data_IF_314006364925
#
_entry.id   IF_314006364925
#
_cell.length_a   1.000
_cell.length_b   1.000
_cell.length_c   1.000
_cell.angle_alpha   90.00
_cell.angle_beta   90.00
_cell.angle_gamma   90.00
#
_symmetry.space_group_name_H-M   'P 1'
#
loop_
_entity.id
_entity.type
_entity.pdbx_description
1 polymer ?
#
# COMPACT_ATOMS: atom_id res chain seq x y z
N UNK A 1 -19.33 -2.96 0.21
CA UNK A 1 -19.59 -2.39 -1.06
C UNK A 1 -20.69 -1.99 -1.26
N UNK A 2 -21.99 -1.82 -0.82
CA UNK A 2 -23.23 -1.24 -1.17
C UNK A 2 -23.25 0.18 -1.72
N UNK A 3 -22.55 1.09 -1.45
CA UNK A 3 -22.33 2.92 -1.97
C UNK A 3 -21.28 2.98 -2.83
N UNK A 4 -21.14 1.87 -3.86
CA UNK A 4 -20.27 2.18 -4.96
C UNK A 4 -21.11 3.03 -5.76
N UNK A 5 -22.41 3.00 -5.75
CA UNK A 5 -23.26 3.29 -6.67
C UNK A 5 -22.79 3.01 -8.40
N UNK A 6 -22.50 1.76 -8.60
CA UNK A 6 -21.64 1.34 -9.63
C UNK A 6 -23.10 0.18 -10.18
N UNK A 7 -23.86 0.51 -11.51
CA UNK A 7 -24.52 -0.24 -12.28
C UNK A 7 -23.90 -1.67 -11.80
N UNK A 8 -24.58 -2.48 -12.09
CA UNK A 8 -23.99 -4.14 -11.94
C UNK A 8 -24.09 -4.82 -13.06
N UNK A 9 -22.10 -4.26 -13.79
CA UNK A 9 -22.40 -5.05 -14.83
C UNK A 9 -22.24 -6.64 -15.26
N UNK A 10 -23.28 -6.83 -15.82
CA UNK A 10 -23.13 -8.45 -16.31
C UNK A 10 -21.99 -9.14 -16.57
N UNK A 11 -20.45 -8.81 -16.78
CA UNK A 11 -19.31 -9.16 -17.39
C UNK A 11 -18.27 -8.19 -16.04
N UNK A 12 -17.80 -9.58 -14.93
CA UNK A 12 -17.11 -9.27 -14.29
C UNK A 12 -15.58 -9.52 -14.72
N UNK A 13 -15.02 -8.30 -15.17
CA UNK A 13 -13.91 -8.66 -16.32
C UNK A 13 -12.41 -8.50 -15.01
N UNK A 14 -11.59 -9.07 -15.23
CA UNK A 14 -10.52 -8.75 -14.37
C UNK A 14 -9.45 -7.45 -15.25
N UNK A 15 -9.08 -6.88 -15.00
CA UNK A 15 -8.51 -5.48 -15.76
C UNK A 15 -7.14 -5.35 -14.89
N UNK A 16 -6.09 -5.31 -15.90
CA UNK A 16 -4.86 -4.94 -15.47
C UNK A 16 -4.09 -4.10 -14.73
N UNK A 17 -5.28 -2.90 -15.23
CA UNK A 17 -5.24 -1.43 -14.95
C UNK A 17 -6.03 -1.36 -14.36
N UNK A 18 -6.52 -0.48 -13.56
CA UNK A 18 -7.87 0.16 -13.18
C UNK A 18 -8.04 1.89 -13.47
N UNK A 19 -8.50 2.32 -14.14
CA UNK A 19 -9.11 3.64 -14.20
C UNK A 19 -10.04 3.93 -14.21
N UNK A 20 -10.91 3.28 -13.46
CA UNK A 20 -12.39 3.57 -12.80
C UNK A 20 -12.66 2.96 -11.55
N UNK A 21 -13.64 4.01 -10.80
CA UNK A 21 -14.25 3.36 -9.69
C UNK A 21 -15.37 1.75 -10.18
N UNK A 22 -16.14 2.14 -11.49
CA UNK A 22 -16.57 0.96 -11.97
C UNK A 22 -15.51 -0.40 -12.35
N UNK A 23 -14.61 -0.03 -13.09
CA UNK A 23 -13.69 -0.75 -12.99
C UNK A 23 -12.32 -1.74 -11.83
N UNK A 24 -12.58 -0.96 -10.80
CA UNK A 24 -12.05 -1.66 -9.65
C UNK A 24 -12.98 -2.70 -9.30
N UNK A 25 -14.40 -2.01 -9.11
CA UNK A 25 -15.80 -3.18 -8.86
C UNK A 25 -15.90 -4.31 -9.38
N UNK A 26 -15.74 -4.35 -10.64
CA UNK A 26 -15.66 -5.49 -11.78
C UNK A 26 -14.82 -6.13 -11.23
N UNK A 27 -13.26 -5.75 -11.39
CA UNK A 27 -11.93 -6.28 -10.78
C UNK A 27 -12.17 -7.61 -9.68
N UNK A 28 -12.71 -6.18 -8.58
CA UNK A 28 -12.80 -6.97 -7.43
C UNK A 28 -13.80 -7.93 -6.97
N UNK A 29 -14.74 -8.16 -7.47
CA UNK A 29 -16.36 -9.08 -7.77
C UNK A 29 -15.32 -10.01 -8.32
N UNK A 30 -14.64 -10.01 -9.57
CA UNK A 30 -13.86 -10.82 -10.48
C UNK A 30 -13.04 -12.06 -9.51
N UNK A 31 -12.30 -11.39 -8.34
CA UNK A 31 -11.58 -11.92 -7.70
C UNK A 31 -12.04 -12.49 -6.22
N UNK A 32 -12.94 -11.76 -5.74
CA UNK A 32 -13.92 -11.81 -4.35
C UNK A 32 -14.81 -13.37 -4.92
N UNK A 33 -15.23 -13.55 -6.06
CA UNK A 33 -16.04 -14.59 -6.51
C UNK A 33 -15.58 -16.23 -6.53
N UNK A 34 -14.04 -15.64 -7.07
CA UNK A 34 -12.98 -16.69 -6.83
C UNK A 34 -12.63 -16.75 -5.82
N UNK A 35 -12.82 -16.08 -4.42
CA UNK A 35 -12.01 -16.35 -3.53
C UNK A 35 -10.51 -16.20 -3.42
N UNK A 36 -9.98 -15.63 -4.50
CA UNK A 36 -8.73 -15.61 -4.96
C UNK A 36 -7.73 -14.10 -4.36
N UNK A 37 -6.70 -13.90 -4.03
CA UNK A 37 -6.00 -12.40 -4.01
C UNK A 37 -5.64 -12.06 -5.32
N UNK A 38 -5.57 -10.63 -4.97
CA UNK A 38 -5.23 -9.71 -6.45
C UNK A 38 -4.85 -8.61 -5.56
N UNK A 39 -3.76 -8.20 -7.08
CA UNK A 39 -3.26 -6.63 -6.37
C UNK A 39 -3.25 -6.06 -8.08
N UNK A 40 -3.83 -4.69 -7.83
CA UNK A 40 -3.98 -4.17 -9.15
C UNK A 40 -3.54 -2.23 -9.38
N UNK A 41 -3.01 -1.96 -10.13
CA UNK A 41 -2.94 -0.80 -10.17
C UNK A 41 -3.85 0.18 -10.70
N UNK A 42 -4.10 1.11 -10.06
CA UNK A 42 -4.91 2.09 -9.99
C UNK A 42 -4.25 3.38 -11.00
N UNK A 43 -4.57 3.40 -12.59
CA UNK A 43 -3.91 4.51 -13.02
C UNK A 43 -4.60 5.92 -13.47
N UNK A 44 -5.64 6.07 -12.84
CA UNK A 44 -6.05 7.34 -12.68
C UNK A 44 -6.67 7.88 -10.91
N UNK A 45 -5.58 8.48 -10.82
CA UNK A 45 -4.37 9.25 -9.42
C UNK A 45 -6.36 10.02 -8.69
N UNK A 46 -7.29 10.61 -9.62
CA UNK A 46 -8.40 11.32 -8.88
C UNK A 46 -9.34 10.21 -8.41
N UNK A 47 -9.41 8.95 -8.89
CA UNK A 47 -10.55 7.73 -8.72
C UNK A 47 -9.41 6.80 -7.35
N UNK A 48 -8.53 6.82 -7.38
CA UNK A 48 -7.57 6.63 -6.18
C UNK A 48 -7.51 6.96 -4.90
N UNK A 49 -7.78 8.60 -4.77
CA UNK A 49 -8.21 9.42 -4.23
C UNK A 49 -9.68 9.37 -3.46
N UNK A 50 -10.14 9.01 -4.31
CA UNK A 50 -12.06 8.78 -4.32
C UNK A 50 -11.40 7.54 -3.38
N UNK A 51 -11.36 6.40 -3.86
CA UNK A 51 -11.15 4.87 -2.62
C UNK A 51 -10.47 5.45 -1.82
N UNK A 52 -9.67 5.92 -1.48
CA UNK A 52 -8.59 6.53 -0.39
C UNK A 52 -9.48 7.08 0.42
N UNK A 53 -11.09 8.55 0.01
CA UNK A 53 -11.73 8.60 0.95
C UNK A 53 -12.47 8.24 1.17
N UNK A 54 -13.62 7.69 0.69
CA UNK A 54 -14.36 6.35 0.64
C UNK A 54 -14.35 5.04 1.65
N UNK A 55 -13.06 4.72 2.10
CA UNK A 55 -12.13 3.55 3.01
C UNK A 55 -12.30 4.66 4.50
N UNK A 56 -11.51 5.66 4.41
CA UNK A 56 -11.09 7.04 5.43
C UNK A 56 -12.91 7.37 5.92
N UNK A 57 -13.47 7.36 5.06
CA UNK A 57 -15.55 7.75 6.14
C UNK A 57 -16.13 7.23 6.32
N UNK A 58 -15.70 5.68 6.52
CA UNK A 58 -16.37 4.98 6.88
C UNK A 58 -16.50 4.47 8.59
N UNK A 59 -17.64 4.28 9.21
CA UNK A 59 -17.51 3.76 10.69
C UNK A 59 -17.08 2.05 10.39
N UNK A 60 -16.17 2.00 9.71
CA UNK A 60 -15.34 0.72 10.20
C UNK A 60 -14.15 1.18 10.11
N UNK A 61 -13.80 0.37 11.54
CA UNK A 61 -12.34 0.07 11.79
C UNK A 61 -11.05 0.43 10.67
N UNK A 62 -10.91 1.13 10.00
CA UNK A 62 -9.77 0.97 9.26
C UNK A 62 -8.51 1.27 10.40
N UNK A 63 -7.45 0.37 9.64
CA UNK A 63 -6.28 0.16 10.34
C UNK A 63 -5.12 0.37 9.27
N UNK A 64 -4.49 1.35 9.79
CA UNK A 64 -3.32 1.96 9.01
C UNK A 64 -2.13 1.33 9.36
N UNK A 65 -1.21 1.03 8.47
CA UNK A 65 0.03 0.12 8.78
C UNK A 65 0.84 0.76 8.17
N UNK A 66 2.51 0.92 8.65
CA UNK A 66 3.88 0.79 7.70
C UNK A 66 3.87 -0.19 6.61
N UNK A 67 3.83 0.35 5.51
CA UNK A 67 4.21 -0.82 4.48
C UNK A 67 5.74 -0.27 4.22
N UNK A 68 6.36 -1.43 3.13
CA UNK A 68 7.94 -1.66 2.90
C UNK A 68 8.85 -1.85 3.61
N UNK A 69 9.87 -2.98 3.36
CA UNK A 69 10.21 -3.86 3.79
C UNK A 69 11.41 -2.90 4.82
N UNK A 70 12.32 -1.79 3.99
CA UNK A 70 13.50 -1.10 4.30
C UNK A 70 12.43 -0.36 5.90
N UNK A 71 11.08 0.14 5.60
CA UNK A 71 10.27 0.77 6.73
C UNK A 71 10.21 -0.14 7.75
N UNK A 72 9.52 -1.24 8.04
CA UNK A 72 9.31 -2.36 8.61
C UNK A 72 10.82 -2.84 9.05
N UNK A 73 11.70 -2.76 8.61
CA UNK A 73 13.44 -3.44 8.88
C UNK A 73 13.49 -2.17 9.95
N UNK A 74 13.29 -0.80 9.56
CA UNK A 74 14.06 0.10 10.51
C UNK A 74 13.30 0.62 11.63
N UNK A 75 11.88 -0.06 11.35
CA UNK A 75 11.02 0.31 12.42
C UNK A 75 11.64 -1.23 13.73
N UNK A 76 11.89 -2.44 13.37
CA UNK A 76 12.32 -3.23 13.71
C UNK A 76 13.49 -3.09 14.46
N UNK A 77 14.48 -2.49 14.20
CA UNK A 77 15.69 -2.10 14.42
C UNK A 77 15.92 -1.50 15.60
N UNK A 78 14.72 -0.14 15.09
CA UNK A 78 14.82 1.09 16.63
C UNK A 78 14.69 0.41 17.60
N UNK A 79 13.07 -0.77 17.45
CA UNK A 79 12.19 -1.02 18.47
C UNK A 79 13.39 -2.83 19.41
N UNK A 80 14.16 -2.88 18.42
CA UNK A 80 15.08 -4.00 19.04
C UNK A 80 16.48 -4.06 19.72
N UNK A 81 16.98 -2.81 19.06
CA UNK A 81 18.60 -2.26 19.64
C UNK A 81 18.25 -0.97 19.55
N UNK A 82 18.38 -0.95 21.25
CA UNK A 82 18.12 0.71 21.51
C UNK A 82 19.58 1.35 21.25
N UNK A 83 20.25 0.86 21.25
CA UNK A 83 22.08 1.46 20.78
C UNK A 83 22.33 1.68 19.21
N UNK A 84 21.65 1.07 18.15
CA UNK A 84 21.38 1.44 16.98
C UNK A 84 20.55 2.41 16.43
N UNK A 85 21.35 3.23 15.27
CA UNK A 85 20.30 4.14 14.94
C UNK A 85 20.07 3.68 13.75
N UNK A 86 18.60 3.65 13.69
CA UNK A 86 17.84 3.19 12.26
C UNK A 86 17.83 4.56 11.48
N UNK A 87 18.83 4.51 10.06
CA UNK A 87 18.37 5.49 9.24
C UNK A 87 17.71 5.16 7.79
N UNK A 88 16.45 5.73 8.04
CA UNK A 88 15.38 5.34 6.34
C UNK A 88 15.53 5.94 5.42
N UNK A 89 15.76 5.30 3.95
CA UNK A 89 15.71 6.06 2.59
C UNK A 89 14.62 5.50 2.13
N UNK A 90 13.88 6.67 2.09
CA UNK A 90 12.69 5.91 0.78
C UNK A 90 11.50 7.49 0.71
N UNK A 91 10.47 6.99 -0.20
CA UNK A 91 9.44 7.89 -0.38
C UNK A 91 8.42 7.97 1.30
N UNK A 92 8.79 8.83 1.95
CA UNK A 92 8.31 9.22 3.20
C UNK A 92 7.29 10.67 3.19
N UNK A 93 5.82 9.85 3.16
CA UNK A 93 4.68 10.77 3.27
C UNK A 93 4.28 11.33 4.99
N UNK A 94 3.55 11.68 5.43
CA UNK A 94 3.02 12.75 6.78
C UNK A 94 2.35 11.39 7.50
N UNK A 95 2.01 10.30 6.85
CA UNK A 95 1.04 9.31 7.48
C UNK A 95 2.04 8.67 7.68
N UNK A 96 2.81 7.78 6.74
CA UNK A 96 3.72 6.66 7.01
C UNK A 96 4.93 7.27 8.54
N UNK A 97 5.33 8.99 8.31
CA UNK A 97 6.62 9.29 9.53
C UNK A 97 5.30 9.15 10.50
N UNK A 98 4.13 9.67 11.06
CA UNK A 98 3.44 9.00 11.96
C UNK A 98 3.19 7.81 12.69
N UNK A 99 3.32 6.97 11.64
CA UNK A 99 3.74 5.53 12.09
C UNK A 99 4.86 4.94 12.60
N UNK A 100 5.74 5.56 11.88
CA UNK A 100 7.43 4.93 11.95
C UNK A 100 7.39 5.37 13.92
N UNK A 101 8.57 4.47 14.16
CA UNK A 101 9.49 4.50 15.24
C UNK A 101 10.17 6.31 15.93
N UNK A 102 9.91 6.56 16.66
CA UNK A 102 10.30 7.78 16.91
C UNK A 102 11.88 7.64 16.57
N UNK A 103 13.06 7.21 17.18
CA UNK A 103 14.09 7.17 16.96
C UNK A 103 14.35 6.72 15.27
N UNK A 104 13.85 6.77 14.50
CA UNK A 104 14.10 6.08 12.92
C UNK A 104 14.33 7.36 12.55
N UNK A 105 15.72 7.60 12.09
CA UNK A 105 16.45 8.90 11.44
C UNK A 105 15.90 8.46 10.17
N UNK A 106 15.60 10.01 9.84
CA UNK A 106 15.34 10.29 8.22
C UNK A 106 16.23 12.02 7.65
N UNK A 107 16.30 11.79 6.43
CA UNK A 107 16.85 12.96 5.99
C UNK A 107 15.55 13.19 4.66
N UNK A 108 15.77 14.90 5.14
CA UNK A 108 15.09 16.00 4.82
C UNK A 108 14.39 15.32 2.31
N UNK A 109 15.78 15.31 2.18
CA UNK A 109 15.95 14.68 0.77
C UNK A 109 15.05 13.65 0.54
N UNK A 110 14.05 13.03 1.72
CA UNK A 110 13.63 11.57 1.42
C UNK A 110 12.45 12.05 1.70
N UNK A 111 11.80 12.87 1.74
CA UNK A 111 10.60 13.76 2.35
C UNK A 111 9.17 13.50 0.92
N UNK A 112 8.03 13.51 0.95
CA UNK A 112 7.67 13.48 -0.13
C UNK A 112 6.14 14.04 0.17
N UNK A 113 5.28 15.10 -0.48
CA UNK A 113 3.80 15.71 0.20
C UNK A 113 3.20 14.66 0.23
N UNK A 114 2.77 13.73 -0.62
CA UNK A 114 2.08 12.88 -0.27
C UNK A 114 2.56 11.49 0.24
N UNK A 115 1.77 10.76 0.96
CA UNK A 115 2.38 9.07 1.07
C UNK A 115 1.67 8.36 -0.23
N UNK A 116 2.52 7.05 -0.17
CA UNK A 116 2.05 6.02 -1.41
C UNK A 116 1.31 5.09 -0.59
N UNK A 117 0.05 5.25 -1.13
CA UNK A 117 -0.99 4.37 -0.44
C UNK A 117 -1.17 2.55 -0.98
N UNK A 118 -1.28 1.88 -0.16
CA UNK A 118 -1.86 0.70 -0.73
C UNK A 118 -3.37 0.34 -0.02
N UNK A 119 -4.29 0.44 -0.56
CA UNK A 119 -5.75 -0.01 0.07
C UNK A 119 -5.86 -1.75 -0.56
N UNK A 120 -6.03 -1.90 0.80
CA UNK A 120 -6.16 -3.55 1.40
C UNK A 120 -7.58 -3.42 1.59
N UNK A 121 -8.57 -4.44 0.83
CA UNK A 121 -9.74 -4.64 0.59
C UNK A 121 -9.98 -6.48 1.33
N UNK A 122 -10.06 -6.66 2.42
CA UNK A 122 -10.54 -7.63 3.17
C UNK A 122 -11.76 -8.29 2.91
N UNK A 123 -12.05 -9.44 2.96
CA UNK A 123 -12.94 -10.05 2.55
C UNK A 123 -13.12 -11.47 3.04
N UNK A 124 -14.18 -12.01 3.93
CA UNK A 124 -14.50 -13.47 4.45
C UNK A 124 -15.09 -14.88 3.26
N UNK A 125 -14.67 -15.48 3.96
CA UNK A 125 -15.50 -16.51 3.57
C UNK A 125 -16.82 -16.59 3.90
N UNK A 126 -18.16 -17.14 2.70
CA UNK A 126 -19.31 -16.49 3.06
C UNK A 126 -19.95 -15.21 2.69
N UNK A 127 -19.36 -14.35 2.55
CA UNK A 127 -19.69 -12.62 2.52
C UNK A 127 -19.99 -12.87 0.95
N UNK A 128 -21.27 -11.79 0.75
CA UNK A 128 -22.20 -11.76 0.12
C UNK A 128 -22.28 -10.49 -0.97
N UNK A 129 -21.58 -10.11 -1.60
CA UNK A 129 -22.20 -8.59 -2.15
C UNK A 129 -22.86 -9.01 -3.66
N UNK A 130 -24.13 -8.61 -3.61
CA UNK A 130 -25.43 -8.51 -4.45
C UNK A 130 -25.54 -10.29 -4.48
N UNK A 131 -25.20 -10.78 -5.71
CA UNK A 131 -25.64 -11.97 -5.82
C UNK A 131 -24.41 -13.41 -6.17
N UNK A 132 -23.13 -12.14 -5.60
CA UNK A 132 -21.32 -13.17 -5.32
C UNK A 132 -21.94 -13.40 -3.86
N UNK A 133 -20.71 -14.81 -3.87
CA UNK A 133 -20.42 -15.23 -2.30
C UNK A 133 -19.18 -15.49 -2.61
N UNK A 134 -18.42 -15.09 -2.05
CA UNK A 134 -16.61 -15.20 -1.71
C UNK A 134 -16.52 -16.78 -0.86
N UNK A 135 -15.87 -17.79 -2.18
CA UNK A 135 -15.69 -18.78 -1.45
C UNK A 135 -14.61 -19.36 -0.31
N UNK A 136 -13.86 -18.75 -0.43
CA UNK A 136 -12.66 -18.37 0.86
C UNK A 136 -12.47 -16.88 1.06
N UNK A 137 -11.70 -16.69 2.10
CA UNK A 137 -11.22 -15.63 3.08
C UNK A 137 -10.21 -15.29 2.25
N UNK A 138 -9.78 -13.52 1.99
CA UNK A 138 -8.82 -13.59 0.77
C UNK A 138 -8.83 -11.76 1.01
N UNK A 139 -8.09 -10.81 -0.12
CA UNK A 139 -7.90 -10.17 0.47
C UNK A 139 -7.41 -9.27 -1.66
N UNK A 140 -8.08 -7.77 -1.60
CA UNK A 140 -7.79 -7.27 -3.06
C UNK A 140 -7.07 -6.24 -2.49
N UNK A 141 -5.75 -6.12 -3.19
CA UNK A 141 -5.31 -4.56 -3.12
C UNK A 141 -5.26 -3.94 -4.54
N UNK A 142 -5.43 -2.11 -4.05
CA UNK A 142 -5.58 -1.25 -4.81
C UNK A 142 -4.09 -0.49 -4.43
N UNK A 143 -3.35 -0.29 -5.34
CA UNK A 143 -2.49 1.20 -5.19
C UNK A 143 -2.44 2.03 -6.47
N UNK A 144 -1.86 3.16 -6.30
CA UNK A 144 -1.20 4.61 -6.93
C UNK A 144 -0.24 4.32 -7.07
N UNK A 145 0.57 3.62 -7.10
CA UNK A 145 2.31 4.40 -6.95
C UNK A 145 2.87 4.34 -7.79
N UNK A 146 3.75 5.69 -7.55
CA UNK A 146 4.62 6.51 -8.48
C UNK A 146 5.99 5.95 -8.28
N UNK A 147 6.31 6.33 -7.27
CA UNK A 147 7.75 5.85 -6.79
C UNK A 147 8.32 4.72 -6.77
N UNK A 148 7.88 3.38 -5.97
CA UNK A 148 8.40 1.88 -6.23
C UNK A 148 8.96 1.59 -7.66
N UNK A 149 10.07 1.57 -7.73
CA UNK A 149 10.29 1.14 -9.33
C UNK A 149 10.90 2.38 -10.00
N UNK A 150 10.97 3.91 -9.12
CA UNK A 150 11.78 4.86 -10.24
C UNK A 150 12.92 4.76 -9.44
N UNK A 151 13.78 5.86 -10.24
CA UNK A 151 15.23 5.99 -9.65
C UNK A 151 15.69 7.31 -9.54
N UNK A 152 14.59 7.70 -8.83
CA UNK A 152 14.27 8.68 -8.00
C UNK A 152 14.65 8.31 -6.29
N UNK A 153 14.30 7.02 -5.85
CA UNK A 153 14.50 6.61 -4.75
C UNK A 153 16.31 6.05 -4.48
N UNK A 154 16.73 5.45 -5.87
CA UNK A 154 18.48 4.86 -5.94
C UNK A 154 18.90 6.42 -5.42
N UNK A 155 18.38 7.50 -6.12
CA UNK A 155 19.16 8.66 -5.97
C UNK A 155 18.95 9.83 -4.91
N UNK A 156 18.20 9.37 -3.91
CA UNK A 156 17.76 9.59 -3.06
C UNK A 156 18.63 8.66 -1.69
N UNK A 157 19.07 7.11 -1.95
CA UNK A 157 19.75 6.78 -1.60
C UNK A 157 21.46 6.56 -1.69
N UNK A 158 21.84 7.57 -2.52
CA UNK A 158 23.11 7.30 -2.67
C UNK A 158 23.55 8.74 -2.19
N UNK A 159 22.48 9.47 -2.32
CA UNK A 159 22.57 11.09 -1.52
C UNK A 159 22.93 11.12 -0.03
N UNK A 160 21.72 10.05 0.57
CA UNK A 160 22.21 9.58 1.86
C UNK A 160 23.04 9.02 2.25
N UNK A 161 23.81 7.86 1.71
CA UNK A 161 25.41 7.19 1.96
C UNK A 161 26.33 8.50 2.37
N UNK A 162 26.24 8.82 1.15
CA UNK A 162 27.08 9.93 1.20
C UNK A 162 27.48 11.05 2.71
N UNK A 163 26.18 10.84 3.24
CA UNK A 163 26.29 12.38 4.18
C UNK A 163 26.25 11.42 5.56
N UNK A 164 25.54 10.09 5.58
CA UNK A 164 25.15 9.75 7.00
C UNK A 164 26.68 8.37 7.33
N UNK A 165 27.32 8.09 6.45
CA UNK A 165 28.63 7.25 6.58
C UNK A 165 28.04 5.85 7.36
N UNK A 166 27.10 4.84 6.73
CA UNK A 166 26.85 3.97 8.26
C UNK A 166 28.08 2.99 8.12
N UNK A 167 27.53 2.12 9.50
CA UNK A 167 28.34 1.02 9.36
C UNK A 167 28.45 -0.05 8.83
N UNK A 168 26.14 -0.18 8.32
CA UNK A 168 26.14 -1.57 7.98
C UNK A 168 25.04 -0.52 6.70
N UNK A 169 24.81 -1.14 5.43
CA UNK A 169 23.77 -1.02 4.56
C UNK A 169 23.25 -1.82 4.44
N UNK A 170 21.89 -2.05 4.38
CA UNK A 170 20.52 -3.14 4.55
C UNK A 170 19.81 -2.42 3.10
N UNK A 171 20.12 -3.21 2.22
CA UNK A 171 18.90 -3.18 0.72
C UNK A 171 17.98 -3.89 1.00
N UNK A 172 16.97 -3.69 0.64
CA UNK A 172 15.93 -4.79 0.20
C UNK A 172 15.15 -4.81 -1.01
N UNK A 173 15.15 -5.11 -1.67
CA UNK A 173 14.39 -4.98 -3.25
C UNK A 173 13.41 -4.41 -3.48
N UNK A 174 13.15 -3.58 -4.47
CA UNK A 174 12.01 -2.72 -5.28
C UNK A 174 10.90 -4.25 -5.88
N UNK A 175 9.81 -4.17 -5.02
CA UNK A 175 8.72 -5.00 -4.99
C UNK A 175 8.68 -6.29 -4.46
N UNK A 176 7.79 -6.28 -3.86
CA UNK A 176 7.15 -7.79 -3.34
C UNK A 176 6.91 -8.47 -2.19
N UNK A 177 6.34 -8.21 -1.02
CA UNK A 177 5.70 -8.87 -0.17
C UNK A 177 6.30 -10.47 0.42
N UNK A 178 6.02 -10.93 2.08
CA UNK A 178 5.75 -11.88 2.65
C UNK A 178 4.68 -11.43 3.51
N UNK A 179 3.91 -11.67 3.73
CA UNK A 179 2.92 -11.71 5.08
C UNK A 179 3.10 -13.19 5.64
N UNK A 180 3.39 -13.37 6.80
CA UNK A 180 2.96 -14.78 7.61
C UNK A 180 1.60 -14.39 8.29
#
# INVERSE_FOLDING_TARGET
>A
MNQLNVTVAENHADHQTMDSMEELYETFIHFFSKGAPAERFMANEEAFEKLVRLTENKDQKVHHYIGGNAALMAQKIASSFPTATAFLVGPIGPRSHALLHPSVVRNNSTRIAQDELHVILEYKQGEIIGEYVAPASSRFIASHDQFSGSSLVIDMFFKAISSVRPDLIVCYYLLLWIIL
#
